data_IF_078735044152
#
_entry.id   IF_078735044152
#
_cell.length_a   1.000
_cell.length_b   1.000
_cell.length_c   1.000
_cell.angle_alpha   90.00
_cell.angle_beta   90.00
_cell.angle_gamma   90.00
#
_symmetry.space_group_name_H-M   'P 1'
#
loop_
_entity.id
_entity.type
_entity.pdbx_description
1 polymer ?
#
# COMPACT_ATOMS: atom_id res chain seq x y z
N UNK A 1 11.12 -11.72 16.03
CA UNK A 1 9.93 -10.69 15.58
C UNK A 1 9.23 -10.66 14.45
N UNK A 2 8.40 -10.56 14.67
CA UNK A 2 7.09 -10.09 13.35
C UNK A 2 7.75 -9.16 12.53
N UNK A 3 8.07 -9.56 11.52
CA UNK A 3 8.52 -8.26 10.21
C UNK A 3 6.81 -7.88 9.61
N UNK A 4 7.09 -6.19 9.93
CA UNK A 4 6.12 -5.90 9.07
C UNK A 4 4.86 -5.68 10.26
N UNK A 5 5.10 -5.13 11.30
CA UNK A 5 3.52 -4.72 12.33
C UNK A 5 3.76 -3.16 11.56
N UNK A 6 1.89 -3.14 11.84
CA UNK A 6 1.78 -1.62 11.04
C UNK A 6 0.28 -1.35 10.61
N UNK A 7 -0.19 -0.96 10.25
CA UNK A 7 -1.56 -0.54 10.00
C UNK A 7 -1.83 0.23 8.51
N UNK A 8 -2.59 -0.20 7.58
CA UNK A 8 -3.35 0.28 6.84
C UNK A 8 -4.67 1.58 7.39
N UNK A 9 -4.51 2.00 6.12
CA UNK A 9 -6.02 3.31 6.28
C UNK A 9 -6.36 3.51 5.04
N UNK A 10 -7.74 4.40 4.83
CA UNK A 10 -8.44 4.12 3.98
C UNK A 10 -8.97 5.36 4.13
N UNK A 11 -9.07 6.42 3.30
CA UNK A 11 -10.09 7.80 3.66
C UNK A 11 -10.47 7.90 1.94
N UNK A 12 -11.65 8.55 2.11
CA UNK A 12 -12.71 9.46 1.02
C UNK A 12 -12.79 10.96 1.48
N UNK A 13 -12.33 11.56 0.79
CA UNK A 13 -12.82 12.70 0.97
C UNK A 13 -14.00 13.31 0.53
N UNK A 14 -14.78 14.57 0.45
CA UNK A 14 -16.09 15.31 0.18
C UNK A 14 -16.07 15.29 -1.45
N UNK A 15 -14.58 15.20 -2.00
CA UNK A 15 -15.15 15.06 -3.26
C UNK A 15 -14.60 13.93 -4.06
N UNK A 16 -15.27 13.10 -3.38
CA UNK A 16 -14.44 11.27 -3.25
C UNK A 16 -13.56 11.20 -3.89
N UNK A 17 -12.56 11.87 -3.40
CA UNK A 17 -11.35 11.31 -3.62
C UNK A 17 -10.58 9.72 -2.92
N UNK A 18 -10.61 8.69 -3.06
CA UNK A 18 -9.83 8.05 -2.42
C UNK A 18 -8.34 8.41 -1.44
N UNK A 19 -7.77 8.04 -0.76
CA UNK A 19 -6.56 8.08 -0.29
C UNK A 19 -6.50 6.72 0.26
N UNK A 20 -5.09 5.82 0.28
CA UNK A 20 -4.65 4.68 0.71
C UNK A 20 -3.54 4.66 1.36
N UNK A 21 -3.28 4.14 2.12
CA UNK A 21 -2.08 4.00 2.81
C UNK A 21 -1.46 2.80 3.58
N UNK A 22 -0.14 2.99 3.94
CA UNK A 22 0.25 2.27 5.19
C UNK A 22 1.06 2.86 5.55
N UNK A 23 1.70 2.49 7.18
CA UNK A 23 2.62 3.07 8.16
C UNK A 23 2.48 1.71 8.56
N UNK A 24 4.22 1.45 8.47
CA UNK A 24 4.95 0.09 9.01
C UNK A 24 5.90 0.33 9.61
N UNK A 25 6.29 -0.94 10.37
CA UNK A 25 7.84 -1.08 10.88
C UNK A 25 8.18 -1.88 11.14
N UNK A 26 9.76 -2.39 11.13
CA UNK A 26 10.33 -3.50 11.22
C UNK A 26 10.47 -4.59 9.99
N UNK A 27 10.29 -3.72 8.82
CA UNK A 27 10.58 -3.87 7.39
C UNK A 27 12.04 -3.74 7.57
N UNK A 28 12.67 -4.79 6.06
CA UNK A 28 14.30 -5.13 6.37
C UNK A 28 14.81 -3.59 5.69
N UNK A 29 16.10 -3.20 6.39
CA UNK A 29 16.14 -1.81 5.63
C UNK A 29 16.78 -2.21 4.45
N UNK A 30 17.08 -1.75 3.32
CA UNK A 30 17.55 -1.73 2.07
C UNK A 30 16.88 -2.69 1.08
N UNK A 31 15.92 -3.41 1.46
CA UNK A 31 14.80 -4.20 0.86
C UNK A 31 13.60 -3.62 0.21
N UNK A 32 13.15 -4.01 -1.10
CA UNK A 32 12.39 -2.89 -2.00
C UNK A 32 11.20 -4.15 -1.64
N UNK A 33 10.28 -2.93 -1.23
CA UNK A 33 8.62 -3.60 -1.50
C UNK A 33 7.51 -3.14 -2.35
N UNK A 34 6.84 -3.55 -2.53
CA UNK A 34 5.33 -2.91 -3.33
C UNK A 34 4.02 -3.50 -2.60
N UNK A 35 3.39 -1.91 -2.65
CA UNK A 35 1.96 -1.86 -1.75
C UNK A 35 1.09 -1.96 -2.81
N UNK A 36 0.12 -3.10 -2.66
CA UNK A 36 -0.87 -3.20 -3.14
C UNK A 36 -2.27 -3.55 -2.95
N UNK A 37 -3.28 -2.32 -3.61
CA UNK A 37 -4.66 -2.58 -3.47
C UNK A 37 -5.18 -3.25 -3.98
N UNK A 38 -5.76 -4.62 -3.07
CA UNK A 38 -6.18 -6.09 -4.20
C UNK A 38 -8.19 -5.85 -3.22
N UNK A 39 -8.65 -6.02 -4.62
CA UNK A 39 -10.14 -6.18 -3.95
C UNK A 39 -10.31 -8.06 -4.16
N UNK A 40 -9.83 -8.36 -5.31
CA UNK A 40 -10.01 -9.94 -5.54
C UNK A 40 -8.92 -11.04 -5.77
N UNK A 41 -8.53 -11.97 -6.17
CA UNK A 41 -7.60 -12.62 -7.28
C UNK A 41 -6.81 -12.16 -8.02
N UNK A 42 -8.01 -11.40 -9.05
CA UNK A 42 -8.21 -10.66 -10.50
C UNK A 42 -7.63 -9.00 -10.51
N UNK A 43 -8.50 -8.68 -9.50
CA UNK A 43 -8.32 -6.97 -9.51
C UNK A 43 -7.62 -6.65 -8.35
N UNK A 44 -6.40 -5.49 -9.08
CA UNK A 44 -6.01 -4.47 -7.58
C UNK A 44 -4.82 -3.79 -8.53
N UNK A 45 -4.27 -2.91 -7.73
CA UNK A 45 -3.56 -2.12 -8.14
C UNK A 45 -2.73 -1.99 -7.26
N UNK A 46 -1.29 -2.04 -8.20
CA UNK A 46 0.08 -1.59 -7.07
C UNK A 46 0.06 -0.04 -7.16
N UNK A 47 0.47 0.25 -6.35
CA UNK A 47 1.09 1.84 -5.86
C UNK A 47 1.91 2.02 -6.46
N UNK A 48 1.65 3.36 -7.32
CA UNK A 48 2.69 4.38 -8.16
C UNK A 48 1.40 5.05 -9.52
N UNK A 49 2.09 6.15 -10.22
CA UNK A 49 3.24 6.30 -9.95
C UNK A 49 3.97 8.06 -9.18
N UNK A 50 4.69 8.22 -9.28
CA UNK A 50 5.81 9.08 -8.07
C UNK A 50 4.88 10.47 -8.02
N UNK A 51 4.24 10.92 -8.72
CA UNK A 51 3.09 11.74 -8.81
C UNK A 51 2.03 11.94 -7.84
N UNK A 52 1.63 11.02 -7.84
CA UNK A 52 0.11 10.71 -7.25
C UNK A 52 0.86 9.90 -5.52
N UNK A 53 1.87 9.48 -5.35
CA UNK A 53 2.68 9.11 -4.38
C UNK A 53 2.78 10.44 -2.74
N UNK A 54 2.39 9.73 -1.73
CA UNK A 54 3.16 10.82 -0.82
C UNK A 54 3.76 9.76 0.21
N UNK A 55 5.14 10.32 0.25
CA UNK A 55 5.79 9.50 1.16
C UNK A 55 6.09 10.45 2.43
N UNK A 56 5.55 9.75 3.88
CA UNK A 56 6.46 10.25 4.86
C UNK A 56 7.08 9.99 5.85
N UNK A 57 7.81 8.14 5.33
CA UNK A 57 9.03 7.57 5.70
C UNK A 57 9.50 6.56 4.79
N UNK A 58 10.61 6.50 4.38
CA UNK A 58 11.37 5.62 3.10
C UNK A 58 11.72 6.39 1.56
N UNK A 59 11.79 5.82 0.61
CA UNK A 59 11.57 6.30 -0.41
C UNK A 59 11.60 5.71 -1.60
N UNK A 60 10.47 6.14 -2.76
CA UNK A 60 10.51 5.44 -4.00
C UNK A 60 11.40 5.29 -5.23
N UNK A 61 11.59 3.92 -5.47
CA UNK A 61 12.92 3.19 -6.60
C UNK A 61 11.97 2.87 -7.66
N UNK A 62 12.29 3.01 -8.99
CA UNK A 62 11.38 2.50 -10.55
C UNK A 62 9.80 2.46 -10.19
N UNK A 63 9.65 4.05 -9.47
CA UNK A 63 8.57 4.28 -9.84
C UNK A 63 7.20 3.55 -8.42
N UNK A 64 7.55 2.06 -8.39
CA UNK A 64 6.45 1.29 -7.68
C UNK A 64 6.79 0.50 -6.40
N UNK A 65 8.41 0.25 -6.41
CA UNK A 65 9.32 -0.11 -5.25
C UNK A 65 9.51 0.62 -4.20
N UNK A 66 9.08 0.71 -3.23
CA UNK A 66 8.91 2.05 -2.13
C UNK A 66 10.57 0.83 -0.62
N UNK A 67 11.17 1.70 -0.65
CA UNK A 67 12.67 0.93 0.05
C UNK A 67 12.24 1.53 1.59
N UNK A 68 12.01 0.84 2.47
CA UNK A 68 12.25 1.45 4.04
C UNK A 68 13.17 2.44 4.27
N UNK A 69 12.88 3.24 5.63
CA UNK A 69 13.92 3.83 6.12
C UNK A 69 15.18 2.95 7.02
N UNK A 70 16.38 3.59 6.93
CA UNK A 70 17.88 3.02 8.07
C UNK A 70 16.54 1.84 9.26
N UNK A 71 16.11 1.99 9.96
CA UNK A 71 15.34 1.70 11.18
C UNK A 71 14.20 0.95 10.82
N UNK A 72 13.89 0.67 9.22
CA UNK A 72 12.84 -0.24 9.04
C UNK A 72 11.38 0.53 8.73
N UNK A 73 11.20 1.75 9.11
CA UNK A 73 9.63 1.93 9.30
C UNK A 73 9.85 2.28 7.19
N UNK A 74 8.14 2.46 7.07
CA UNK A 74 8.01 2.81 5.64
C UNK A 74 6.66 3.12 6.07
N UNK A 75 6.15 4.50 5.39
CA UNK A 75 4.91 5.07 5.58
C UNK A 75 4.53 5.97 3.86
N UNK A 76 3.61 5.53 3.46
CA UNK A 76 3.12 6.14 2.51
C UNK A 76 2.04 5.54 1.58
N UNK A 77 1.37 6.65 1.21
CA UNK A 77 -0.11 6.85 0.85
C UNK A 77 -0.07 7.27 -0.74
N UNK A 78 -1.48 6.78 -1.43
CA UNK A 78 -1.53 6.68 -2.90
C UNK A 78 -2.92 7.68 -2.83
N UNK A 79 -2.94 8.73 -3.72
CA UNK A 79 -4.30 9.60 -3.89
C UNK A 79 -4.87 9.17 -4.81
N UNK A 80 -5.90 8.82 -5.07
CA UNK A 80 -6.92 8.25 -6.48
C UNK A 80 -6.34 7.22 -7.17
N UNK A 81 -5.82 6.05 -6.52
CA UNK A 81 -5.76 4.59 -7.29
C UNK A 81 -6.91 4.60 -8.21
N UNK A 82 -6.96 5.65 -9.70
CA UNK A 82 -8.01 5.98 -10.61
C UNK A 82 -8.41 4.59 -11.17
N UNK A 83 -8.21 2.99 -11.29
CA UNK A 83 -8.18 2.10 -11.49
C UNK A 83 -9.53 1.04 -10.91
N UNK A 84 -9.73 1.44 -9.57
CA UNK A 84 -10.20 0.40 -9.11
C UNK A 84 -11.43 0.25 -8.16
N UNK A 85 -12.33 1.43 -8.39
CA UNK A 85 -13.59 1.17 -7.34
C UNK A 85 -14.75 1.14 -8.39
N UNK A 86 -14.39 0.15 -9.99
CA UNK A 86 -15.39 -0.27 -10.46
C UNK A 86 -15.43 -2.17 -9.78
N UNK A 87 -14.96 -2.81 -9.31
CA UNK A 87 -14.62 -4.01 -8.56
C UNK A 87 -15.56 -4.16 -8.19
N UNK A 88 -16.27 -3.31 -6.88
CA UNK A 88 -17.28 -3.91 -5.84
C UNK A 88 -16.63 -4.95 -5.37
N UNK A 89 -16.66 -4.87 -3.88
CA UNK A 89 -16.78 -6.37 -2.88
C UNK A 89 -15.45 -5.68 -1.61
N UNK A 90 -15.04 -6.61 -1.19
CA UNK A 90 -13.84 -6.51 0.15
C UNK A 90 -12.45 -5.97 -0.57
N UNK A 91 -11.43 -4.82 0.00
CA UNK A 91 -10.54 -4.50 -0.36
C UNK A 91 -9.41 -4.81 0.70
N UNK A 92 -8.12 -5.42 0.43
CA UNK A 92 -6.88 -5.60 0.94
C UNK A 92 -5.67 -4.90 0.64
N UNK A 93 -4.79 -4.17 1.60
CA UNK A 93 -3.79 -3.51 1.52
C UNK A 93 -2.53 -4.80 1.60
N UNK A 94 -1.91 -4.94 0.86
CA UNK A 94 -0.56 -5.83 0.88
C UNK A 94 0.60 -5.18 1.06
N UNK A 95 1.43 -5.46 1.24
CA UNK A 95 3.16 -5.74 1.30
C UNK A 95 3.38 -6.38 1.01
N UNK A 96 4.25 -6.61 -0.46
CA UNK A 96 5.48 -7.93 -0.85
C UNK A 96 6.53 -7.48 -0.78
N UNK A 97 7.79 -7.80 -0.41
CA UNK A 97 8.65 -8.21 -0.44
C UNK A 97 9.39 -8.49 -2.25
N UNK A 98 10.21 -7.85 -2.70
CA UNK A 98 10.38 -8.28 -4.10
C UNK A 98 11.03 -9.88 -3.87
N UNK A 99 11.20 -10.73 -4.80
CA UNK A 99 11.38 -11.71 -5.07
C UNK A 99 10.79 -12.83 -4.39
N UNK A 100 9.53 -12.10 -2.86
CA UNK A 100 9.02 -13.59 -2.27
C UNK A 100 7.56 -13.72 -2.39
N UNK A 101 7.08 -14.43 -2.51
CA UNK A 101 5.55 -14.46 -2.92
C UNK A 101 4.80 -14.62 -1.95
N UNK A 102 5.49 -14.64 -0.66
CA UNK A 102 4.42 -14.28 0.53
C UNK A 102 4.01 -13.15 0.25
N UNK A 103 2.37 -12.73 0.37
CA UNK A 103 1.48 -11.39 1.03
C UNK A 103 2.07 -11.06 2.59
N UNK A 104 2.31 -9.87 3.09
CA UNK A 104 2.13 -9.31 3.98
C UNK A 104 0.69 -8.57 3.97
N UNK A 105 -0.20 -9.38 4.71
CA UNK A 105 -1.72 -8.62 4.99
C UNK A 105 -1.44 -7.68 5.95
N UNK A 106 -1.44 -6.18 5.66
CA UNK A 106 -1.52 -5.29 6.35
C UNK A 106 -2.84 -4.50 6.75
N UNK A 107 -3.85 -5.07 6.45
CA UNK A 107 -4.93 -4.81 6.50
C UNK A 107 -6.21 -6.10 7.00
N UNK A 108 -6.95 -5.94 8.12
CA UNK A 108 -8.14 -6.41 7.15
C UNK A 108 -8.82 -5.96 5.97
N UNK A 109 -10.19 -6.90 5.73
CA UNK A 109 -10.94 -6.64 4.41
C UNK A 109 -11.63 -5.39 4.79
N UNK A 110 -11.88 -4.30 3.98
CA UNK A 110 -12.84 -2.87 3.93
C UNK A 110 -13.56 -3.19 2.56
N UNK A 111 -15.02 -2.62 3.18
CA UNK A 111 -15.69 -2.33 2.24
C UNK A 111 -15.75 -0.72 1.93
N UNK A 112 -15.98 -0.55 0.44
CA UNK A 112 -16.80 1.00 0.26
C UNK A 112 -17.95 0.95 -0.16
N UNK A 113 -18.63 1.83 1.17
CA UNK A 113 -20.22 2.29 0.96
C UNK A 113 -20.21 3.29 -0.32
N UNK A 114 -20.39 2.78 -1.48
CA UNK A 114 -21.46 4.26 -2.12
C UNK A 114 -22.17 4.67 -1.96
#
# INVERSE_FOLDING_TARGET
MEIGKGKAFISIDSTQKFTGGVSLESLNPGRRYTVTLKSNANHGVVFGPAENIDIAEGSIEDDIYFIPTADGRLTVSMANPVRILEGGGEYFLIVQAEGEMADMSVSGPFEFKK
#
